data_IF_370915118100
#
_entry.id   IF_370915118100
#
_cell.length_a   1.000
_cell.length_b   1.000
_cell.length_c   1.000
_cell.angle_alpha   90.00
_cell.angle_beta   90.00
_cell.angle_gamma   90.00
#
_symmetry.space_group_name_H-M   'P 1'
#
loop_
_entity.id
_entity.type
_entity.pdbx_description
1 polymer ?
#
# COMPACT_ATOMS: atom_id res chain seq x y z
N UNK A 1 36.37 5.66 -40.05
CA UNK A 1 35.07 5.59 -39.50
C UNK A 1 35.34 4.51 -38.51
N UNK A 2 34.86 4.98 -37.26
CA UNK A 2 34.04 4.50 -35.87
C UNK A 2 32.80 4.23 -35.84
N UNK A 3 32.06 3.30 -36.21
CA UNK A 3 30.69 3.15 -36.10
C UNK A 3 30.06 2.16 -35.23
N UNK A 4 31.17 1.65 -33.82
CA UNK A 4 30.03 0.63 -32.97
C UNK A 4 30.76 0.75 -31.89
N UNK A 5 30.54 1.82 -31.01
CA UNK A 5 30.82 1.89 -29.91
C UNK A 5 30.05 0.81 -28.50
N UNK A 6 30.60 -0.64 -28.43
CA UNK A 6 30.20 -1.66 -27.70
C UNK A 6 29.68 -0.94 -26.45
N UNK A 7 28.57 -0.68 -26.27
CA UNK A 7 28.22 -0.28 -24.38
C UNK A 7 28.35 -1.85 -24.00
N UNK A 8 29.79 -1.82 -23.25
CA UNK A 8 30.04 -3.32 -21.90
C UNK A 8 28.73 -2.60 -20.96
N UNK A 9 27.25 -3.60 -21.51
CA UNK A 9 26.46 -3.70 -20.38
C UNK A 9 27.19 -4.61 -19.24
N UNK A 10 27.26 -3.53 -17.91
CA UNK A 10 27.65 -4.34 -16.84
C UNK A 10 27.33 -5.72 -16.33
N UNK A 11 26.04 -6.08 -16.82
CA UNK A 11 25.28 -7.12 -16.57
C UNK A 11 24.97 -7.61 -18.19
N UNK A 12 25.39 -8.62 -18.68
CA UNK A 12 25.57 -8.91 -19.92
C UNK A 12 23.83 -9.73 -19.85
N UNK A 13 22.89 -9.74 -20.83
CA UNK A 13 21.54 -10.18 -20.57
C UNK A 13 20.30 -9.11 -19.65
N UNK A 14 20.90 -8.23 -19.16
CA UNK A 14 19.82 -7.38 -18.19
C UNK A 14 18.11 -6.61 -19.16
N UNK A 15 18.67 -6.69 -20.72
CA UNK A 15 17.54 -6.69 -21.03
C UNK A 15 16.11 -7.29 -21.67
N UNK A 16 16.66 -9.02 -21.61
CA UNK A 16 15.73 -9.86 -22.03
C UNK A 16 15.43 -10.63 -20.45
N UNK A 17 16.13 -10.34 -19.44
CA UNK A 17 16.15 -10.76 -17.98
C UNK A 17 14.70 -10.00 -17.46
N UNK A 18 15.14 -8.56 -17.64
CA UNK A 18 14.14 -7.70 -17.09
C UNK A 18 12.88 -7.74 -17.82
N UNK A 19 13.03 -8.19 -18.76
CA UNK A 19 11.25 -7.85 -19.92
C UNK A 19 10.65 -9.39 -18.98
N UNK A 20 11.29 -10.32 -19.18
CA UNK A 20 10.76 -11.72 -18.32
C UNK A 20 10.45 -11.32 -17.52
N UNK A 21 10.88 -10.49 -16.65
CA UNK A 21 10.74 -10.35 -14.82
C UNK A 21 9.67 -9.95 -14.76
N UNK A 22 9.51 -8.64 -15.96
CA UNK A 22 8.37 -7.31 -15.51
C UNK A 22 7.21 -8.68 -16.52
N UNK A 23 7.42 -9.26 -17.30
CA UNK A 23 6.24 -9.82 -17.97
C UNK A 23 5.71 -10.72 -16.98
N UNK A 24 6.16 -11.85 -16.32
CA UNK A 24 6.11 -12.78 -15.35
C UNK A 24 5.27 -11.97 -13.62
N UNK A 25 5.83 -10.88 -13.57
CA UNK A 25 4.77 -10.51 -12.60
C UNK A 25 3.73 -9.79 -12.74
N UNK A 26 3.79 -8.94 -14.20
CA UNK A 26 2.86 -8.26 -14.88
C UNK A 26 1.69 -9.42 -15.07
N UNK A 27 2.24 -10.84 -15.43
CA UNK A 27 0.49 -11.62 -15.36
C UNK A 27 -0.08 -12.17 -14.64
N UNK A 28 1.24 -12.10 -13.11
CA UNK A 28 0.23 -12.50 -11.93
C UNK A 28 0.02 -12.00 -11.31
N UNK A 29 -0.29 -10.64 -11.78
CA UNK A 29 -1.25 -9.57 -11.17
C UNK A 29 -2.38 -9.40 -12.10
N UNK A 30 -2.05 -9.53 -13.33
CA UNK A 30 -3.47 -8.62 -14.50
C UNK A 30 -4.17 -10.46 -14.20
N UNK A 31 -4.17 -11.53 -14.18
CA UNK A 31 -4.69 -12.74 -14.21
C UNK A 31 -6.12 -12.30 -13.21
N UNK A 32 -5.58 -11.92 -12.11
CA UNK A 32 -6.66 -11.44 -11.21
C UNK A 32 -8.03 -10.60 -11.25
N UNK A 33 -6.81 -9.70 -11.83
CA UNK A 33 -7.57 -8.21 -11.87
C UNK A 33 -8.71 -8.58 -13.14
N UNK A 34 -7.74 -9.11 -14.03
CA UNK A 34 -8.65 -9.05 -15.57
C UNK A 34 -10.05 -10.73 -15.18
N UNK A 35 -9.93 -11.41 -14.01
CA UNK A 35 -10.99 -12.34 -13.79
C UNK A 35 -11.57 -11.39 -13.30
N UNK A 36 -11.77 -10.40 -12.33
CA UNK A 36 -12.69 -9.47 -11.64
C UNK A 36 -13.56 -8.56 -12.79
N UNK A 37 -12.78 -8.14 -14.26
CA UNK A 37 -13.35 -7.55 -14.90
C UNK A 37 -14.03 -8.10 -16.00
N UNK A 38 -14.08 -9.67 -15.89
CA UNK A 38 -14.58 -10.55 -16.91
C UNK A 38 -15.91 -10.67 -16.30
N UNK A 39 -15.49 -10.95 -14.89
CA UNK A 39 -17.16 -11.22 -13.94
C UNK A 39 -17.89 -9.91 -13.84
N UNK A 40 -17.43 -8.81 -13.78
CA UNK A 40 -18.64 -7.58 -14.05
C UNK A 40 -19.09 -7.18 -15.41
N UNK A 41 -18.15 -7.81 -16.61
CA UNK A 41 -18.54 -7.24 -17.56
C UNK A 41 -20.28 -8.54 -18.14
N UNK A 42 -20.07 -9.15 -16.87
CA UNK A 42 -21.49 -10.35 -17.43
C UNK A 42 -22.20 -9.92 -17.17
N UNK A 43 -22.60 -8.79 -15.97
CA UNK A 43 -23.58 -7.49 -15.33
C UNK A 43 -24.13 -6.69 -16.25
N UNK A 44 -25.07 -6.63 -16.85
CA UNK A 44 -26.24 -5.42 -17.46
C UNK A 44 -25.79 -4.21 -16.68
N UNK A 45 -25.93 -3.57 -17.54
CA UNK A 45 -25.65 -1.47 -17.06
C UNK A 45 -26.49 -1.89 -15.88
N UNK A 46 -27.85 -1.79 -15.64
CA UNK A 46 -28.80 -1.75 -14.44
C UNK A 46 -28.08 -2.48 -13.22
N UNK A 47 -28.16 -4.15 -13.45
CA UNK A 47 -27.37 -4.67 -12.48
C UNK A 47 -25.76 -4.16 -12.12
N UNK A 48 -24.88 -3.53 -12.98
CA UNK A 48 -23.67 -3.31 -12.65
C UNK A 48 -23.94 -1.97 -11.35
N UNK A 49 -25.03 -0.98 -11.86
CA UNK A 49 -25.53 0.48 -11.45
C UNK A 49 -26.01 -0.36 -9.91
N UNK A 50 -27.00 -0.71 -10.32
CA UNK A 50 -27.88 -1.34 -8.31
C UNK A 50 -26.75 -2.09 -7.42
N UNK A 51 -25.68 -2.95 -8.08
CA UNK A 51 -24.44 -3.20 -7.44
C UNK A 51 -23.54 -2.14 -6.65
N UNK A 52 -23.06 -1.37 -7.18
CA UNK A 52 -22.18 -0.33 -6.81
C UNK A 52 -22.85 0.88 -6.10
N UNK A 53 -24.30 0.89 -6.59
CA UNK A 53 -25.33 2.06 -5.56
C UNK A 53 -25.83 1.27 -4.43
N UNK A 54 -25.78 -0.15 -4.37
CA UNK A 54 -26.13 -0.59 -3.02
C UNK A 54 -25.67 0.09 -1.72
N UNK A 55 -26.56 0.11 -0.79
CA UNK A 55 -26.74 1.13 0.61
C UNK A 55 -25.29 0.64 1.22
N UNK A 56 -25.01 -0.70 1.25
CA UNK A 56 -24.02 -0.96 1.91
C UNK A 56 -22.40 -1.12 1.11
N UNK A 57 -22.25 -1.03 -0.46
CA UNK A 57 -21.10 -0.69 -0.98
C UNK A 57 -21.26 1.16 -0.75
N UNK A 58 -22.18 1.73 -0.62
CA UNK A 58 -22.02 3.38 -0.82
C UNK A 58 -21.64 3.90 0.87
N UNK A 59 -21.65 2.87 2.26
CA UNK A 59 -21.44 3.14 3.64
C UNK A 59 -19.88 2.65 3.36
N UNK A 60 -19.45 1.47 2.76
CA UNK A 60 -17.97 0.92 2.54
C UNK A 60 -17.36 2.15 1.72
N UNK A 61 -18.12 3.00 0.40
CA UNK A 61 -16.95 3.81 0.56
C UNK A 61 -16.94 4.82 1.23
N UNK A 62 -18.13 5.43 1.62
CA UNK A 62 -17.78 6.78 2.67
C UNK A 62 -16.88 6.33 3.70
N UNK A 63 -17.04 4.97 4.27
CA UNK A 63 -15.88 4.99 5.38
C UNK A 63 -14.33 4.59 5.06
N UNK A 64 -13.99 4.00 3.63
CA UNK A 64 -12.79 3.41 3.20
C UNK A 64 -11.90 5.02 2.62
N UNK A 65 -12.80 5.88 1.83
CA UNK A 65 -12.84 7.12 1.98
C UNK A 65 -12.03 8.39 3.04
N UNK A 66 -13.24 8.27 3.36
CA UNK A 66 -13.31 9.19 4.66
C UNK A 66 -12.10 8.95 5.88
N UNK A 67 -12.06 7.83 6.20
CA UNK A 67 -10.74 7.15 7.20
C UNK A 67 -9.52 7.29 6.34
N UNK A 68 -9.63 6.90 5.11
CA UNK A 68 -8.14 7.19 4.39
C UNK A 68 -7.96 8.73 4.10
N UNK A 69 -8.76 9.59 4.04
CA UNK A 69 -8.74 10.88 3.48
C UNK A 69 -8.13 11.67 5.23
N UNK A 70 -9.01 10.93 6.10
CA UNK A 70 -8.24 11.83 7.65
C UNK A 70 -6.99 11.15 8.31
N UNK A 71 -7.06 9.67 7.46
CA UNK A 71 -5.67 9.46 7.91
C UNK A 71 -3.93 9.90 7.32
N UNK A 72 -4.75 10.28 6.24
CA UNK A 72 -4.00 10.53 4.83
C UNK A 72 -3.25 12.06 5.68
N UNK A 73 -4.16 12.92 5.79
CA UNK A 73 -4.42 14.09 6.48
C UNK A 73 -3.32 14.37 7.76
N UNK A 74 -3.60 13.29 8.63
CA UNK A 74 -3.07 13.48 9.76
C UNK A 74 -1.73 12.64 9.62
N UNK A 75 -1.41 11.36 8.74
CA UNK A 75 -0.03 11.47 8.30
C UNK A 75 0.84 12.17 7.34
N UNK A 76 0.06 12.89 6.57
CA UNK A 76 1.12 13.90 5.90
C UNK A 76 1.53 15.53 7.01
N UNK A 77 0.83 15.51 7.58
CA UNK A 77 1.70 16.58 9.01
C UNK A 77 2.29 15.91 10.10
N UNK A 78 1.92 14.83 10.66
CA UNK A 78 2.62 14.18 11.53
C UNK A 78 3.97 13.72 10.95
N UNK A 79 3.79 12.47 9.77
CA UNK A 79 4.93 12.15 8.98
C UNK A 79 6.03 12.86 8.49
N UNK A 80 5.60 14.21 7.88
CA UNK A 80 6.54 15.13 7.42
C UNK A 80 7.67 15.43 8.34
N UNK A 81 6.40 15.91 9.65
CA UNK A 81 7.02 16.76 10.75
C UNK A 81 8.24 15.44 11.66
N UNK A 82 8.00 14.27 11.65
CA UNK A 82 8.66 12.92 12.41
C UNK A 82 9.90 12.77 11.02
N UNK A 83 9.64 12.77 9.72
CA UNK A 83 10.81 12.52 8.82
C UNK A 83 12.17 13.67 8.56
N UNK A 84 11.07 14.83 8.74
CA UNK A 84 11.98 16.01 9.23
C UNK A 84 13.08 15.76 10.72
N UNK A 85 12.50 15.44 11.27
CA UNK A 85 13.18 16.28 12.60
C UNK A 85 14.51 14.61 12.33
N UNK A 86 14.20 13.24 11.93
CA UNK A 86 14.94 12.38 11.75
C UNK A 86 16.17 12.52 10.31
N UNK A 87 15.82 13.31 9.47
CA UNK A 87 16.67 13.80 8.21
C UNK A 87 17.64 14.64 9.03
N UNK A 88 17.02 15.56 9.62
CA UNK A 88 18.09 16.96 9.55
C UNK A 88 18.71 16.79 10.79
N UNK A 89 18.23 16.01 11.71
CA UNK A 89 18.83 16.35 13.10
C UNK A 89 19.65 14.95 13.48
N UNK A 90 20.92 14.82 14.83
CA UNK A 90 21.05 14.34 15.20
C UNK A 90 21.20 14.33 16.92
N UNK A 91 20.23 13.32 17.49
CA UNK A 91 20.18 13.40 19.03
C UNK A 91 20.23 11.94 19.66
N UNK A 92 20.67 11.33 21.18
CA UNK A 92 20.29 10.73 21.82
C UNK A 92 19.18 9.90 21.30
N UNK A 93 19.34 8.46 21.04
CA UNK A 93 18.12 7.43 20.84
C UNK A 93 17.46 7.52 19.96
N UNK A 94 17.99 8.27 18.33
CA UNK A 94 17.65 8.35 17.15
C UNK A 94 17.22 7.28 16.40
N UNK A 95 17.92 6.01 16.60
CA UNK A 95 17.85 4.77 16.23
C UNK A 95 16.78 4.02 16.31
N UNK A 96 16.21 4.33 17.96
CA UNK A 96 14.98 3.58 18.73
C UNK A 96 14.16 4.24 18.02
N UNK A 97 13.98 5.61 17.92
CA UNK A 97 12.52 6.57 16.98
C UNK A 97 12.87 5.70 15.13
N UNK A 98 13.66 5.49 14.80
CA UNK A 98 13.89 5.29 13.40
C UNK A 98 13.29 3.98 13.35
N UNK A 99 13.50 2.91 14.16
CA UNK A 99 12.85 1.94 13.79
C UNK A 99 11.66 1.85 14.48
N UNK A 100 11.44 2.42 15.38
CA UNK A 100 9.70 2.40 15.56
C UNK A 100 8.98 2.85 14.54
N UNK A 101 9.50 4.26 13.77
CA UNK A 101 8.42 4.50 12.23
C UNK A 101 8.64 3.08 11.38
N UNK A 102 9.35 2.18 11.31
CA UNK A 102 9.92 1.07 10.57
C UNK A 102 8.82 -0.24 10.51
N UNK A 103 9.18 -0.54 12.38
CA UNK A 103 8.23 -1.37 12.35
C UNK A 103 7.14 -1.75 12.02
N UNK A 104 6.23 -0.95 11.89
CA UNK A 104 4.78 -1.23 10.96
C UNK A 104 4.96 -2.04 9.52
N UNK A 105 6.00 -1.78 8.96
CA UNK A 105 6.17 -2.08 7.38
C UNK A 105 6.77 -3.63 7.74
N UNK A 106 7.52 -3.72 8.77
CA UNK A 106 8.17 -5.62 8.86
C UNK A 106 6.81 -6.25 9.82
N UNK A 107 6.34 -5.96 10.19
CA UNK A 107 4.81 -6.72 10.47
C UNK A 107 4.12 -7.04 9.72
N UNK A 108 3.03 -8.53 10.22
CA UNK A 108 2.35 -8.61 9.27
C UNK A 108 0.51 -7.95 9.43
N UNK A 109 0.59 -7.42 8.21
CA UNK A 109 -1.25 -6.77 8.49
C UNK A 109 -1.94 -7.18 9.09
N UNK A 110 -1.92 -8.88 9.28
CA UNK A 110 -2.85 -9.18 10.86
C UNK A 110 -2.82 -8.88 11.86
N UNK A 111 -1.34 -8.61 12.30
CA UNK A 111 -0.66 -8.53 13.65
C UNK A 111 -1.05 -7.15 14.39
N UNK A 112 -0.95 -6.32 13.14
CA UNK A 112 -1.08 -4.65 13.11
C UNK A 112 -2.35 -4.57 13.54
N UNK A 113 -3.83 -5.41 12.54
CA UNK A 113 -5.20 -5.64 12.89
C UNK A 113 -5.68 -6.28 14.14
N UNK A 114 -5.11 -7.23 14.73
CA UNK A 114 -5.23 -7.47 16.44
C UNK A 114 -5.12 -6.43 17.00
N UNK A 115 -3.68 -5.89 16.78
CA UNK A 115 -3.08 -4.94 18.03
C UNK A 115 -4.30 -4.18 17.96
N UNK A 116 -4.68 -3.26 17.29
CA UNK A 116 -5.41 -2.39 17.44
C UNK A 116 -6.83 -2.58 17.57
N UNK A 117 -7.27 -3.48 17.23
CA UNK A 117 -8.45 -3.93 17.70
C UNK A 117 -8.57 -4.44 19.22
N UNK A 118 -7.29 -4.83 19.98
CA UNK A 118 -7.23 -5.12 21.51
C UNK A 118 -7.20 -3.88 22.41
N UNK A 119 -6.42 -3.11 21.63
CA UNK A 119 -6.22 -1.84 22.45
C UNK A 119 -6.98 -1.25 22.53
N UNK A 120 -8.14 -1.00 21.54
CA UNK A 120 -9.29 -0.15 21.18
C UNK A 120 -10.99 -1.36 22.28
N UNK A 121 -10.64 -2.34 21.94
CA UNK A 121 -11.58 -3.08 23.32
C UNK A 121 -12.04 -2.60 23.77
N UNK A 122 -13.34 -2.56 24.36
CA UNK A 122 -13.91 -2.58 25.81
C UNK A 122 -13.36 -2.62 26.94
N UNK A 123 -12.24 -3.92 26.84
CA UNK A 123 -11.66 -4.57 27.72
C UNK A 123 -9.72 -4.31 27.07
N UNK A 124 -9.70 -3.14 26.65
CA UNK A 124 -8.69 -2.91 26.26
C UNK A 124 -7.86 -1.87 26.70
N UNK A 125 -6.48 -1.42 26.82
CA UNK A 125 -6.23 -0.05 27.38
C UNK A 125 -6.72 1.36 27.28
N UNK A 126 -7.52 1.18 26.06
CA UNK A 126 -7.83 2.59 25.45
C UNK A 126 -8.93 2.42 25.69
N UNK A 127 -10.01 1.41 24.75
CA UNK A 127 -11.32 1.35 24.78
C UNK A 127 -11.97 0.89 26.45
N UNK A 128 -11.14 0.99 27.70
CA UNK A 128 -11.97 0.47 29.00
C UNK A 128 -12.42 1.72 29.21
N UNK A 129 -12.45 2.68 29.02
CA UNK A 129 -12.54 4.24 29.50
C UNK A 129 -13.36 5.01 28.04
#
# INVERSE_FOLDING_TARGET
>A
MKLFKRHNNVLPGFGPTLGFTVFYLSVIVLIPLSALVFRTAGLTWGEFISTVTAPRVLASYKVTFGAAMVAALINSFFGVLVAWVLVRYRFPGRRIVDALVDLPFALPTAVAGITLATIYSPNGWVGRF
#
